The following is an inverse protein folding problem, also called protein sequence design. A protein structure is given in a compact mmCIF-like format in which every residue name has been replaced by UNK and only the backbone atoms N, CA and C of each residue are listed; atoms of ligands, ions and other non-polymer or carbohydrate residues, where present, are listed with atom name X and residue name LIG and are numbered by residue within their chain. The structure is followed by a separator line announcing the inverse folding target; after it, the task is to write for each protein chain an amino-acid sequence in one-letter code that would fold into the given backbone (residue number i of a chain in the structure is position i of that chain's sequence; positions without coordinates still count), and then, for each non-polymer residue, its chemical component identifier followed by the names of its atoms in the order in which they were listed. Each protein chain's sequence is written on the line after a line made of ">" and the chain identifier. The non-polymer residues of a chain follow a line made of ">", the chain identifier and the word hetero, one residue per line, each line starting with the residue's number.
data_IF_636673597000
#
_entry.id   IF_636673597000
#
_cell.length_a   1.000
_cell.length_b   1.000
_cell.length_c   1.000
_cell.angle_alpha   90.00
_cell.angle_beta   90.00
_cell.angle_gamma   90.00
#
_symmetry.space_group_name_H-M   'P 1'
#
loop_
_entity.id
_entity.type
_entity.pdbx_description
1 polymer ?
#
# COMPACT_ATOMS: atom_id res chain seq x y z
N UNK A 1 -20.72 -35.46 -18.57
CA UNK A 1 -19.98 -35.06 -17.74
C UNK A 1 -19.05 -34.27 -17.02
N UNK A 2 -19.09 -34.66 -15.35
CA UNK A 2 -19.35 -33.76 -14.11
C UNK A 2 -17.90 -34.31 -13.79
N UNK A 3 -16.76 -33.45 -13.97
CA UNK A 3 -15.55 -33.14 -12.84
C UNK A 3 -15.82 -33.24 -11.44
N UNK A 4 -15.47 -34.68 -11.00
CA UNK A 4 -15.42 -34.98 -9.57
C UNK A 4 -14.31 -33.88 -8.70
N UNK A 5 -14.37 -32.92 -8.06
CA UNK A 5 -13.17 -32.63 -7.49
C UNK A 5 -12.80 -33.29 -6.09
N UNK A 6 -11.28 -34.10 -6.54
CA UNK A 6 -11.33 -35.09 -5.17
C UNK A 6 -10.65 -34.51 -3.57
N UNK A 7 -11.10 -34.06 -2.94
CA UNK A 7 -10.30 -33.66 -1.62
C UNK A 7 -9.35 -34.97 -1.39
N UNK A 8 -8.44 -34.84 -1.31
CA UNK A 8 -7.73 -36.26 -0.38
C UNK A 8 -6.72 -35.40 0.78
N UNK A 9 -7.72 -36.44 2.08
CA UNK A 9 -7.78 -35.69 3.20
C UNK A 9 -6.33 -36.70 3.63
N UNK A 10 -5.46 -36.42 4.59
CA UNK A 10 -4.23 -37.06 5.28
C UNK A 10 -4.24 -36.63 6.81
N UNK A 11 -4.78 -37.56 7.38
CA UNK A 11 -4.84 -37.63 9.07
C UNK A 11 -6.39 -36.94 9.21
N UNK A 12 -6.98 -38.27 9.95
CA UNK A 12 -8.99 -38.32 10.32
C UNK A 12 -9.08 -37.82 11.74
N UNK A 13 -10.40 -37.20 12.13
CA UNK A 13 -11.59 -37.51 12.44
C UNK A 13 -12.66 -37.75 11.61
N UNK A 14 -13.24 -38.45 11.61
CA UNK A 14 -13.88 -39.27 10.29
C UNK A 14 -15.10 -37.92 10.34
N UNK A 15 -14.50 -37.00 9.74
CA UNK A 15 -15.58 -35.74 8.77
C UNK A 15 -16.74 -35.93 8.62
N UNK A 16 -18.46 -35.66 8.99
CA UNK A 16 -19.43 -36.10 8.04
C UNK A 16 -19.56 -35.57 6.78
N UNK A 17 -19.77 -35.79 5.78
CA UNK A 17 -20.10 -35.54 4.67
C UNK A 17 -20.65 -33.99 4.40
N UNK A 18 -21.53 -33.77 5.38
CA UNK A 18 -21.86 -32.53 5.20
C UNK A 18 -20.37 -31.72 5.39
N UNK A 19 -19.99 -31.49 6.78
CA UNK A 19 -19.10 -30.55 7.32
C UNK A 19 -18.04 -30.92 6.36
N UNK A 20 -17.56 -31.72 5.43
CA UNK A 20 -16.83 -31.02 3.82
C UNK A 20 -17.28 -30.79 2.52
N UNK A 21 -18.74 -30.62 2.81
CA UNK A 21 -19.03 -29.92 1.48
C UNK A 21 -19.39 -28.85 1.91
N UNK A 22 -19.80 -28.05 3.40
CA UNK A 22 -19.84 -26.56 4.23
C UNK A 22 -18.13 -26.23 3.85
N UNK A 23 -17.16 -27.01 4.11
CA UNK A 23 -15.91 -26.46 3.93
C UNK A 23 -15.43 -25.90 2.19
N UNK A 24 -16.03 -26.95 1.51
CA UNK A 24 -16.07 -27.13 -0.41
C UNK A 24 -16.54 -25.71 -0.56
N UNK A 25 -17.82 -25.29 -0.08
CA UNK A 25 -18.53 -24.16 -0.49
C UNK A 25 -18.05 -23.01 0.02
N UNK A 26 -17.02 -23.22 1.03
CA UNK A 26 -16.15 -21.81 1.55
C UNK A 26 -14.94 -21.68 1.18
N UNK A 27 -14.16 -22.79 0.45
CA UNK A 27 -13.37 -22.29 -0.13
C UNK A 27 -13.61 -21.74 -1.88
N UNK A 28 -14.93 -22.36 -2.43
CA UNK A 28 -15.15 -21.59 -3.31
C UNK A 28 -15.80 -20.42 -3.36
N UNK A 29 -16.03 -20.23 -2.39
CA UNK A 29 -16.52 -18.45 -2.13
C UNK A 29 -15.50 -17.84 -1.93
N UNK A 30 -14.20 -18.20 -1.44
CA UNK A 30 -13.29 -17.32 -1.34
C UNK A 30 -12.78 -17.32 -2.60
N UNK A 31 -12.69 -18.25 -3.67
CA UNK A 31 -12.26 -18.15 -4.67
C UNK A 31 -13.09 -16.93 -5.79
N UNK A 32 -14.70 -16.99 -5.63
CA UNK A 32 -15.35 -15.99 -6.18
C UNK A 32 -15.13 -14.72 -5.87
N UNK A 33 -15.13 -14.76 -4.39
CA UNK A 33 -14.58 -13.23 -3.94
C UNK A 33 -13.30 -12.42 -4.44
N UNK A 34 -12.25 -13.48 -4.53
CA UNK A 34 -10.51 -13.73 -5.03
C UNK A 34 -10.89 -12.54 -6.25
N UNK A 35 -11.92 -13.37 -6.94
CA UNK A 35 -11.77 -13.16 -8.41
C UNK A 35 -12.75 -11.89 -8.83
N UNK A 36 -13.79 -11.97 -7.86
CA UNK A 36 -14.44 -10.40 -8.42
C UNK A 36 -13.93 -9.18 -7.72
N UNK A 37 -12.64 -9.47 -6.32
CA UNK A 37 -11.72 -8.09 -6.20
C UNK A 37 -10.99 -8.05 -6.86
N UNK A 38 -10.56 -8.85 -7.52
CA UNK A 38 -9.41 -8.47 -8.76
C UNK A 38 -10.56 -7.50 -10.34
N UNK A 39 -11.66 -7.76 -10.19
CA UNK A 39 -12.41 -7.20 -11.28
C UNK A 39 -12.53 -5.99 -11.09
N UNK A 40 -13.01 -5.94 -9.92
CA UNK A 40 -13.51 -4.04 -9.07
C UNK A 40 -11.91 -3.57 -8.94
N UNK A 41 -11.10 -3.69 -8.66
CA UNK A 41 -9.79 -3.79 -8.89
C UNK A 41 -9.41 -2.60 -10.06
N UNK A 42 -9.59 -3.70 -11.52
CA UNK A 42 -8.95 -2.93 -12.47
C UNK A 42 -10.58 -2.34 -13.37
N UNK A 43 -11.91 -2.49 -12.77
CA UNK A 43 -12.98 -1.35 -13.43
C UNK A 43 -12.35 -0.54 -12.37
N UNK A 44 -11.87 -0.22 -11.31
CA UNK A 44 -12.22 1.14 -10.05
C UNK A 44 -10.40 1.77 -10.86
N UNK A 45 -9.80 0.72 -11.73
CA UNK A 45 -8.63 1.73 -12.19
C UNK A 45 -9.03 2.68 -13.78
N UNK A 46 -9.64 1.69 -14.17
CA UNK A 46 -10.30 2.00 -16.02
C UNK A 46 -11.06 3.22 -15.28
N UNK A 47 -12.15 3.34 -14.56
CA UNK A 47 -12.86 4.51 -14.07
C UNK A 47 -12.01 5.72 -13.65
N UNK A 48 -11.00 5.45 -12.73
CA UNK A 48 -10.06 6.74 -12.19
C UNK A 48 -9.50 7.34 -13.72
N UNK A 49 -8.94 6.32 -14.64
CA UNK A 49 -8.33 6.68 -16.01
C UNK A 49 -9.41 7.88 -17.10
N UNK A 50 -10.67 7.13 -16.86
CA UNK A 50 -12.02 7.74 -17.59
C UNK A 50 -12.33 9.13 -16.89
N UNK A 51 -12.11 9.33 -15.39
CA UNK A 51 -12.29 9.94 -14.76
C UNK A 51 -11.75 11.73 -15.00
N UNK A 52 -10.46 10.66 -15.34
CA UNK A 52 -9.17 11.59 -15.39
C UNK A 52 -9.16 12.36 -16.90
N UNK A 53 -9.16 11.62 -17.63
CA UNK A 53 -9.65 12.12 -19.07
C UNK A 53 -10.62 13.17 -19.07
N UNK A 54 -11.92 12.87 -18.71
CA UNK A 54 -13.31 13.66 -18.74
C UNK A 54 -13.00 15.03 -17.99
N UNK A 55 -11.88 15.14 -17.19
CA UNK A 55 -11.73 16.51 -16.02
C UNK A 55 -10.45 17.19 -16.50
N UNK A 56 -9.65 16.47 -17.14
CA UNK A 56 -8.77 17.22 -17.45
C UNK A 56 -8.58 17.57 -19.10
N UNK A 57 -9.33 16.59 -19.97
CA UNK A 57 -9.48 17.18 -21.44
C UNK A 57 -10.60 17.55 -21.71
N UNK A 58 -11.85 16.54 -21.33
CA UNK A 58 -12.92 16.68 -22.57
C UNK A 58 -13.55 17.83 -22.10
N UNK A 59 -14.37 17.85 -20.70
CA UNK A 59 -14.92 18.98 -19.88
C UNK A 59 -13.89 20.23 -20.32
N UNK A 60 -12.80 20.36 -19.96
CA UNK A 60 -12.11 21.86 -20.44
C UNK A 60 -12.16 22.02 -22.07
N UNK A 61 -12.06 20.94 -23.09
CA UNK A 61 -12.00 21.50 -24.21
C UNK A 61 -13.34 21.72 -24.72
N UNK A 62 -14.50 20.78 -23.99
CA UNK A 62 -15.67 21.51 -24.21
C UNK A 62 -16.05 22.81 -23.74
N UNK A 63 -16.05 23.03 -23.42
CA UNK A 63 -16.09 24.36 -22.31
C UNK A 63 -15.24 25.69 -22.91
N UNK A 64 -14.46 25.34 -23.74
CA UNK A 64 -13.86 26.17 -24.35
C UNK A 64 -13.99 26.22 -25.75
N UNK A 65 -14.72 25.15 -26.34
CA UNK A 65 -15.70 25.21 -27.77
C UNK A 65 -16.58 26.15 -27.78
N UNK A 66 -17.27 26.48 -26.36
CA UNK A 66 -18.41 26.98 -26.60
C UNK A 66 -18.69 28.54 -25.69
N UNK A 67 -16.85 28.76 -25.19
CA UNK A 67 -16.62 30.18 -25.09
C UNK A 67 -16.14 30.33 -23.51
N UNK A 68 -17.05 29.12 -22.87
CA UNK A 68 -17.23 29.28 -21.24
C UNK A 68 -15.81 28.59 -20.19
N UNK A 69 -15.51 29.43 -19.58
CA UNK A 69 -14.37 28.49 -18.40
C UNK A 69 -15.19 28.49 -16.88
N UNK A 70 -16.50 28.75 -17.27
CA UNK A 70 -17.51 28.62 -16.07
C UNK A 70 -18.99 28.21 -15.72
N UNK A 71 -19.45 27.54 -15.52
CA UNK A 71 -20.83 26.62 -16.03
C UNK A 71 -21.38 26.35 -14.35
N UNK A 72 -22.69 27.13 -14.34
CA UNK A 72 -23.86 26.13 -13.53
C UNK A 72 -24.63 25.51 -14.08
N UNK A 73 -24.49 23.71 -13.05
CA UNK A 73 -25.62 23.00 -14.01
C UNK A 73 -26.90 22.90 -13.24
N UNK A 74 -27.88 22.23 -14.31
CA UNK A 74 -29.00 22.36 -13.57
C UNK A 74 -29.57 21.59 -12.03
N UNK A 75 -28.46 20.70 -11.64
CA UNK A 75 -28.63 20.08 -10.15
C UNK A 75 -27.63 21.35 -9.40
N UNK A 76 -27.29 22.47 -9.62
CA UNK A 76 -26.70 23.50 -8.68
C UNK A 76 -25.06 23.42 -8.67
N UNK A 77 -24.79 22.63 -9.37
CA UNK A 77 -22.99 22.33 -9.74
C UNK A 77 -22.53 23.25 -10.26
N UNK A 78 -21.26 23.64 -9.72
CA UNK A 78 -20.52 24.84 -10.36
C UNK A 78 -19.26 24.29 -10.98
N UNK A 79 -19.00 24.31 -12.18
CA UNK A 79 -17.80 23.77 -13.07
C UNK A 79 -16.86 25.42 -13.01
N UNK A 80 -15.68 24.99 -13.11
CA UNK A 80 -14.65 25.83 -13.12
C UNK A 80 -13.54 25.03 -13.86
N UNK A 81 -12.99 25.46 -14.77
CA UNK A 81 -11.84 25.19 -15.11
C UNK A 81 -10.82 26.04 -15.18
N UNK A 82 -9.85 25.64 -14.55
CA UNK A 82 -8.44 25.94 -13.88
C UNK A 82 -7.38 25.51 -14.90
N UNK A 83 -6.40 26.00 -14.72
CA UNK A 83 -4.78 25.32 -15.06
C UNK A 83 -4.19 24.55 -14.10
N UNK A 84 -3.76 23.38 -14.46
CA UNK A 84 -3.47 22.74 -13.60
C UNK A 84 -1.14 22.40 -14.29
N UNK A 85 -1.18 22.31 -13.19
CA UNK A 85 0.64 21.90 -13.66
C UNK A 85 0.92 20.65 -13.13
N UNK A 86 1.40 19.73 -13.71
CA UNK A 86 2.32 18.69 -13.30
C UNK A 86 3.97 18.22 -14.03
N UNK A 87 4.60 17.89 -13.14
CA UNK A 87 5.78 17.46 -13.16
C UNK A 87 5.78 15.90 -12.85
N UNK A 88 7.14 15.42 -13.97
CA UNK A 88 7.21 13.85 -13.39
C UNK A 88 8.73 13.88 -14.08
N UNK A 89 9.92 13.20 -13.36
CA UNK A 89 10.55 12.86 -13.28
C UNK A 89 10.62 11.51 -13.72
N UNK A 90 10.94 10.30 -14.59
CA UNK A 90 10.89 9.19 -14.87
C UNK A 90 12.58 9.20 -14.06
N UNK A 91 12.61 7.59 -13.48
CA UNK A 91 14.05 7.11 -12.83
C UNK A 91 15.43 7.23 -13.89
N UNK A 92 14.50 6.98 -15.02
CA UNK A 92 16.01 6.73 -16.53
C UNK A 92 16.34 7.66 -16.53
N UNK A 93 16.06 8.95 -16.50
CA UNK A 93 16.31 10.63 -16.69
C UNK A 93 16.74 10.92 -15.87
N UNK A 94 16.55 10.80 -14.45
CA UNK A 94 16.58 11.58 -12.84
C UNK A 94 17.95 12.08 -12.68
N UNK A 95 19.00 11.68 -13.41
CA UNK A 95 20.55 12.05 -13.49
C UNK A 95 20.61 13.40 -14.15
N UNK A 96 19.61 13.09 -15.42
CA UNK A 96 20.23 14.60 -16.33
C UNK A 96 19.30 15.81 -16.09
N UNK A 97 17.51 15.50 -15.32
CA UNK A 97 17.21 15.93 -15.08
C UNK A 97 17.68 16.87 -13.69
N UNK A 98 18.15 16.04 -13.02
CA UNK A 98 18.63 16.95 -11.47
C UNK A 98 19.97 18.03 -11.87
N UNK A 99 21.00 17.16 -12.75
CA UNK A 99 22.22 17.95 -13.68
C UNK A 99 21.18 19.71 -14.13
N UNK A 100 20.31 19.41 -15.09
CA UNK A 100 19.57 20.25 -15.47
C UNK A 100 19.00 21.49 -14.12
N UNK A 101 18.60 20.81 -13.49
CA UNK A 101 17.34 21.37 -12.52
C UNK A 101 19.07 22.52 -11.68
N UNK A 102 20.21 21.78 -11.70
CA UNK A 102 21.23 22.46 -10.52
C UNK A 102 21.76 23.84 -11.94
N UNK A 103 22.10 23.26 -12.98
CA UNK A 103 22.54 24.16 -13.71
C UNK A 103 21.84 25.58 -14.12
N UNK A 104 20.76 24.97 -14.37
CA UNK A 104 19.40 26.64 -14.25
C UNK A 104 19.11 26.92 -13.06
N UNK A 105 19.29 26.66 -11.95
CA UNK A 105 19.24 27.84 -10.63
C UNK A 105 18.20 26.74 -9.78
N UNK A 106 17.61 26.04 -10.08
CA UNK A 106 16.56 25.52 -9.71
C UNK A 106 17.27 24.12 -8.44
N UNK A 107 18.36 23.82 -8.10
CA UNK A 107 18.97 22.86 -7.11
C UNK A 107 17.85 23.03 -6.38
N UNK A 108 17.44 23.69 -5.68
CA UNK A 108 17.07 23.88 -4.10
C UNK A 108 15.69 23.09 -4.50
N UNK A 109 15.55 22.58 -5.61
CA UNK A 109 14.13 21.49 -5.67
C UNK A 109 14.52 20.65 -5.31
N UNK A 110 15.76 20.25 -4.94
CA UNK A 110 16.62 18.64 -4.91
C UNK A 110 17.06 18.61 -3.49
N UNK A 111 15.70 17.94 -2.54
CA UNK A 111 15.93 17.45 -1.38
C UNK A 111 16.79 16.44 -1.60
N UNK A 112 18.40 16.16 -0.87
CA UNK A 112 18.76 15.30 -0.36
C UNK A 112 18.37 14.50 1.08
N UNK A 113 17.60 13.27 1.06
CA UNK A 113 17.55 12.62 2.22
C UNK A 113 18.57 11.72 2.63
N UNK A 114 19.57 11.69 3.82
CA UNK A 114 20.23 10.85 4.28
C UNK A 114 19.66 9.92 5.26
N UNK A 115 19.64 8.94 5.21
CA UNK A 115 18.78 7.74 5.99
C UNK A 115 19.90 6.84 6.61
N UNK A 116 19.77 6.76 7.41
CA UNK A 116 20.22 5.74 8.48
C UNK A 116 19.68 4.75 9.59
N UNK A 117 19.80 3.23 9.32
CA UNK A 117 19.12 2.49 10.09
C UNK A 117 19.76 1.70 10.99
N UNK A 118 19.97 1.98 12.49
CA UNK A 118 20.29 1.20 13.61
C UNK A 118 19.93 0.32 14.04
N UNK A 119 20.44 -0.78 13.78
CA UNK A 119 19.72 -2.04 13.91
C UNK A 119 20.01 -2.37 15.35
N UNK A 120 19.70 -3.71 16.24
CA UNK A 120 19.70 -4.52 17.59
C UNK A 120 21.25 -4.03 17.75
N UNK A 121 21.59 -3.15 19.17
CA UNK A 121 22.61 -2.88 20.04
C UNK A 121 23.52 -2.24 19.62
N UNK A 122 22.89 -1.19 18.32
CA UNK A 122 23.85 -0.16 17.82
C UNK A 122 23.19 1.48 18.71
N UNK A 123 22.06 1.35 19.36
CA UNK A 123 21.93 2.83 20.22
C UNK A 123 22.84 3.35 20.60
N UNK A 124 23.92 3.00 20.97
CA UNK A 124 24.88 3.90 21.12
C UNK A 124 25.16 4.85 20.29
N UNK A 125 25.53 4.18 19.02
CA UNK A 125 25.50 4.72 17.83
C UNK A 125 24.67 6.28 17.29
N UNK A 126 23.86 5.52 17.55
CA UNK A 126 22.73 6.54 17.27
C UNK A 126 22.52 7.79 18.16
N UNK A 127 22.63 7.71 19.48
CA UNK A 127 22.77 8.42 20.89
C UNK A 127 24.30 9.44 19.89
N UNK A 128 25.35 8.83 19.76
CA UNK A 128 26.56 9.66 19.12
C UNK A 128 26.28 9.73 18.05
N UNK A 129 25.35 9.63 16.75
CA UNK A 129 24.99 10.68 15.30
C UNK A 129 24.05 11.88 16.53
N UNK A 130 23.22 11.53 16.73
CA UNK A 130 22.17 12.35 17.22
C UNK A 130 22.77 13.42 17.85
N UNK A 131 23.74 13.18 18.82
CA UNK A 131 24.28 14.34 19.83
C UNK A 131 25.35 15.09 18.75
N UNK A 132 26.40 14.24 17.48
CA UNK A 132 27.14 14.83 16.58
C UNK A 132 26.44 15.94 15.66
N UNK A 133 25.60 15.48 15.43
CA UNK A 133 24.14 16.70 14.27
C UNK A 133 23.67 17.93 15.03
N UNK A 134 23.46 17.25 16.59
CA UNK A 134 22.64 18.73 17.43
C UNK A 134 24.44 19.54 17.73
N UNK A 135 25.24 19.28 17.81
CA UNK A 135 26.45 19.84 18.23
C UNK A 135 27.10 20.62 16.80
N UNK A 136 26.46 20.24 15.10
CA UNK A 136 26.82 20.34 14.28
C UNK A 136 25.94 21.56 13.84
N UNK A 137 24.84 21.70 14.59
CA UNK A 137 23.40 22.74 14.26
C UNK A 137 22.41 21.92 13.01
N UNK A 138 22.92 20.60 12.69
CA UNK A 138 21.86 20.06 11.68
C UNK A 138 21.17 19.65 12.36
N UNK A 139 19.36 19.86 11.54
CA UNK A 139 18.18 19.48 12.04
C UNK A 139 18.05 18.27 11.11
N UNK A 140 17.87 17.17 12.28
CA UNK A 140 17.84 15.66 11.81
C UNK A 140 15.89 15.18 12.31
N UNK A 141 15.55 14.44 11.35
CA UNK A 141 14.46 13.63 11.85
C UNK A 141 14.60 12.62 12.20
N UNK A 142 14.12 12.31 13.72
CA UNK A 142 14.61 10.99 14.59
C UNK A 142 13.56 10.32 14.73
N UNK A 143 13.24 8.93 14.49
CA UNK A 143 11.89 8.24 14.93
C UNK A 143 12.66 6.76 14.86
N UNK A 144 11.99 6.07 16.07
CA UNK A 144 12.20 4.84 17.18
C UNK A 144 11.26 4.30 16.31
N UNK A 145 11.13 3.43 15.73
CA UNK A 145 10.32 2.36 15.38
C UNK A 145 10.70 1.00 15.84
N UNK A 146 9.59 -0.14 15.98
CA UNK A 146 9.79 -1.49 16.37
C UNK A 146 9.22 -1.83 14.83
N UNK A 147 10.03 -2.42 13.96
CA UNK A 147 9.45 -3.22 12.74
C UNK A 147 8.58 -4.47 12.83
N UNK A 148 6.80 -4.10 12.40
CA UNK A 148 6.15 -5.11 12.95
C UNK A 148 6.34 -6.63 12.36
N UNK A 149 7.31 -6.94 11.47
CA UNK A 149 7.54 -8.47 11.26
C UNK A 149 8.21 -8.85 12.62
N UNK A 150 9.23 -8.10 13.41
CA UNK A 150 10.02 -8.68 14.34
C UNK A 150 9.23 -8.88 15.58
N UNK A 151 8.35 -7.69 16.06
CA UNK A 151 7.12 -7.70 16.80
C UNK A 151 6.49 -8.85 16.69
N UNK A 152 6.00 -9.47 15.56
CA UNK A 152 4.86 -10.52 15.59
C UNK A 152 5.96 -11.87 15.52
N UNK A 153 6.99 -11.85 14.92
CA UNK A 153 8.25 -13.24 15.13
C UNK A 153 8.38 -13.11 16.75
N UNK A 154 9.05 -12.02 17.50
CA UNK A 154 8.51 -12.45 18.90
C UNK A 154 7.68 -12.23 19.97
N UNK A 155 6.15 -12.20 19.52
CA UNK A 155 4.75 -12.26 19.94
C UNK A 155 5.05 -13.55 19.47
N UNK A 156 5.14 -14.29 18.61
CA UNK A 156 4.56 -15.63 18.07
C UNK A 156 5.92 -16.78 18.68
N UNK A 157 7.05 -16.07 18.64
CA UNK A 157 8.03 -17.24 19.68
C UNK A 157 7.73 -17.35 21.50
N UNK A 158 7.17 -16.20 22.05
CA UNK A 158 7.24 -16.20 22.90
C UNK A 158 5.69 -16.91 23.37
N UNK A 159 4.84 -16.52 22.45
CA UNK A 159 3.46 -17.81 22.22
C UNK A 159 3.84 -19.19 22.41
N UNK A 160 4.74 -19.38 21.23
CA UNK A 160 5.21 -20.63 20.64
C UNK A 160 5.57 -21.34 22.45
N UNK A 161 6.39 -20.59 23.14
CA UNK A 161 7.21 -21.20 24.64
C UNK A 161 6.43 -20.78 25.55
N UNK A 162 5.06 -20.51 25.59
CA UNK A 162 4.03 -20.81 26.69
C UNK A 162 4.49 -19.54 27.84
N UNK A 163 4.80 -18.22 27.32
CA UNK A 163 5.17 -17.15 28.28
C UNK A 163 4.30 -16.19 27.87
N UNK A 164 3.86 -15.77 29.41
CA UNK A 164 2.61 -14.75 29.36
C UNK A 164 3.38 -13.42 28.67
N UNK A 165 2.45 -13.03 27.98
CA UNK A 165 2.88 -11.74 26.83
C UNK A 165 1.86 -10.40 27.86
N UNK A 166 2.09 -9.45 27.59
CA UNK A 166 1.03 -8.28 28.10
C UNK A 166 0.68 -8.32 26.79
N UNK A 167 -0.84 -8.94 26.66
CA UNK A 167 -1.64 -8.67 25.21
C UNK A 167 -2.08 -6.94 24.90
N UNK A 168 -2.55 -6.23 25.94
CA UNK A 168 -3.04 -4.95 25.18
C UNK A 168 -2.08 -4.06 25.44
N UNK A 169 -0.23 -3.95 25.79
CA UNK A 169 0.54 -3.33 25.47
C UNK A 169 0.95 -3.22 24.25
N UNK A 170 1.00 -4.83 23.84
CA UNK A 170 1.69 -4.92 22.38
C UNK A 170 0.29 -5.34 21.43
N UNK A 171 -0.59 -4.78 21.54
CA UNK A 171 -1.63 -4.79 21.06
C UNK A 171 -1.66 -6.53 19.99
N UNK A 172 -1.57 -7.09 21.09
CA UNK A 172 -1.56 -8.86 20.34
C UNK A 172 -2.82 -9.31 20.20
N UNK A 173 -2.85 -9.35 18.63
CA UNK A 173 -4.28 -10.38 18.40
C UNK A 173 -3.53 -12.02 17.63
N UNK A 174 -4.07 -13.07 17.89
CA UNK A 174 -3.70 -14.48 18.06
C UNK A 174 -5.32 -14.89 17.39
N UNK A 175 -4.51 -14.96 15.77
CA UNK A 175 -5.86 -16.32 14.50
C UNK A 175 -4.90 -17.31 14.55
N UNK A 176 -5.98 -17.57 13.46
CA UNK A 176 -6.09 -18.85 12.60
C UNK A 176 -5.80 -18.14 11.63
N UNK A 177 -5.27 -18.36 10.06
CA UNK A 177 -5.68 -17.99 8.50
C UNK A 177 -5.54 -18.87 7.93
N UNK A 178 -6.69 -19.07 6.97
CA UNK A 178 -6.63 -20.70 6.05
C UNK A 178 -5.65 -20.12 5.05
N UNK A 179 -4.64 -21.15 4.46
CA UNK A 179 -3.45 -20.89 3.25
C UNK A 179 -4.28 -21.20 2.41
N UNK A 180 -4.64 -20.86 1.19
CA UNK A 180 -5.07 -21.65 -0.07
C UNK A 180 -3.96 -21.69 -0.88
N UNK A 181 -3.36 -23.10 -1.01
CA UNK A 181 -2.73 -22.60 -2.73
C UNK A 181 -3.18 -23.62 -3.78
N UNK A 182 -3.42 -22.83 -4.70
CA UNK A 182 -3.93 -23.80 -5.81
C UNK A 182 -2.87 -24.36 -6.60
N UNK A 183 -3.21 -25.62 -7.09
CA UNK A 183 -1.89 -26.09 -7.51
C UNK A 183 -1.88 -25.90 -9.15
N UNK A 184 -1.05 -26.05 -9.60
CA UNK A 184 -0.65 -25.50 -11.04
C UNK A 184 -1.27 -26.87 -12.06
#
# INVERSE_FOLDING_TARGET
>A
MKLKEKVIVEDTPIADNKDLTEVSEIVATIAEVESTMKVQENALKASKDTYRRLVEEDLPNKLAEIGLTKVETTNGDKVEVKPFYKGHISKERMAEAYKWLRTNNHGDMIKNEIKTVFGKGEDGKSITLKKLLNDSGISFTDKESVHPQSLNAFIREQTEKGKALPHDLLGVHIGQIAKIKRGE
#
